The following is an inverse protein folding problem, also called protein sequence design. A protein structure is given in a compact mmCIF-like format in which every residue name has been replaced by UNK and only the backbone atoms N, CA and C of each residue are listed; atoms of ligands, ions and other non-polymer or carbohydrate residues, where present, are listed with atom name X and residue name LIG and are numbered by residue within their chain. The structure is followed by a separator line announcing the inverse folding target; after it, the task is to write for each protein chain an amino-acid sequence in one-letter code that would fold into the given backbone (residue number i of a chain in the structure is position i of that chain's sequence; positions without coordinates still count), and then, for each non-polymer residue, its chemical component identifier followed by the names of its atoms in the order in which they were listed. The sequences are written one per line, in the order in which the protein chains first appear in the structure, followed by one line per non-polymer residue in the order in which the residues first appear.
data_IF_534623922537
#
_entry.id   IF_534623922537
#
_cell.length_a   1.000
_cell.length_b   1.000
_cell.length_c   1.000
_cell.angle_alpha   90.00
_cell.angle_beta   90.00
_cell.angle_gamma   90.00
#
_symmetry.space_group_name_H-M   'P 1'
#
loop_
_entity.id
_entity.type
_entity.pdbx_description
1 polymer ?
#
# COMPACT_ATOMS: atom_id res chain seq x y z
N UNK A 1 -30.55 -29.34 -20.54
CA UNK A 1 -29.42 -27.71 -20.29
C UNK A 1 -29.50 -27.18 -18.71
N UNK A 2 -28.44 -26.89 -18.63
CA UNK A 2 -27.69 -26.73 -16.70
C UNK A 2 -28.49 -25.30 -16.80
N UNK A 3 -28.81 -25.11 -15.61
CA UNK A 3 -28.76 -23.24 -15.65
C UNK A 3 -27.70 -22.87 -14.96
N UNK A 4 -26.80 -22.06 -15.38
CA UNK A 4 -25.67 -21.30 -14.96
C UNK A 4 -25.93 -20.07 -14.18
N UNK A 5 -25.59 -19.96 -12.94
CA UNK A 5 -25.86 -18.72 -11.91
C UNK A 5 -24.67 -17.70 -12.06
N UNK A 6 -24.53 -16.66 -12.23
CA UNK A 6 -23.53 -15.44 -12.25
C UNK A 6 -23.95 -14.67 -10.85
N UNK A 7 -22.77 -14.40 -10.23
CA UNK A 7 -22.71 -13.44 -9.38
C UNK A 7 -21.89 -12.34 -9.58
N UNK A 8 -21.90 -10.95 -8.77
CA UNK A 8 -21.30 -10.24 -8.50
C UNK A 8 -20.05 -9.59 -10.15
N UNK A 9 -19.17 -9.43 -9.96
CA UNK A 9 -18.46 -9.20 -11.60
C UNK A 9 -18.96 -9.73 -12.54
N UNK A 10 -19.10 -11.19 -12.57
CA UNK A 10 -19.90 -11.67 -13.55
C UNK A 10 -20.52 -11.65 -14.20
N UNK A 11 -21.58 -11.34 -13.16
CA UNK A 11 -23.12 -10.85 -13.27
C UNK A 11 -22.84 -9.82 -14.33
N UNK A 12 -22.31 -8.68 -14.05
CA UNK A 12 -21.94 -7.54 -14.16
C UNK A 12 -21.50 -7.89 -16.19
N UNK A 13 -20.42 -8.41 -16.08
CA UNK A 13 -19.91 -8.29 -17.29
C UNK A 13 -21.00 -9.38 -18.92
N UNK A 14 -21.77 -10.22 -18.07
CA UNK A 14 -22.57 -11.19 -18.79
C UNK A 14 -23.53 -10.01 -18.53
N UNK A 15 -24.39 -9.09 -18.15
CA UNK A 15 -25.47 -8.91 -18.20
C UNK A 15 -26.79 -9.31 -17.62
N UNK A 16 -26.18 -10.66 -16.87
CA UNK A 16 -27.84 -11.04 -16.36
C UNK A 16 -27.14 -12.28 -15.51
N UNK A 17 -28.10 -12.68 -14.75
CA UNK A 17 -28.00 -13.49 -13.06
C UNK A 17 -28.12 -14.91 -13.51
N UNK A 18 -28.46 -14.75 -13.99
CA UNK A 18 -29.04 -16.56 -15.10
C UNK A 18 -28.89 -17.09 -16.30
N UNK A 19 -28.42 -18.16 -16.99
CA UNK A 19 -28.72 -18.43 -18.07
C UNK A 19 -28.51 -20.04 -18.12
N UNK A 20 -29.87 -20.48 -19.28
CA UNK A 20 -29.36 -22.36 -19.43
C UNK A 20 -28.50 -22.33 -20.43
N UNK A 21 -27.59 -23.26 -20.09
CA UNK A 21 -26.47 -23.80 -21.19
C UNK A 21 -26.71 -25.33 -21.54
N UNK A 22 -26.30 -25.76 -22.86
CA UNK A 22 -26.71 -27.20 -23.01
C UNK A 22 -25.17 -27.40 -23.37
N UNK A 23 -25.01 -28.43 -22.36
CA UNK A 23 -23.60 -29.06 -21.93
C UNK A 23 -23.61 -30.02 -21.02
N UNK A 24 -22.24 -30.72 -21.19
CA UNK A 24 -22.38 -32.38 -20.22
C UNK A 24 -21.38 -32.00 -19.18
N UNK A 25 -20.64 -31.09 -19.25
CA UNK A 25 -19.33 -30.97 -18.07
C UNK A 25 -19.38 -29.48 -17.55
N UNK A 26 -18.87 -29.33 -16.84
CA UNK A 26 -18.57 -28.01 -15.97
C UNK A 26 -18.15 -27.06 -17.33
N UNK A 27 -16.89 -27.93 -17.60
CA UNK A 27 -15.83 -27.22 -18.87
C UNK A 27 -16.32 -26.74 -19.49
N UNK A 28 -17.83 -27.37 -20.34
CA UNK A 28 -18.42 -26.98 -21.62
C UNK A 28 -19.20 -25.97 -20.96
N UNK A 29 -19.94 -25.65 -19.94
CA UNK A 29 -20.52 -24.67 -19.69
C UNK A 29 -20.04 -23.48 -19.19
N UNK A 30 -18.41 -23.76 -18.72
CA UNK A 30 -17.05 -22.05 -18.61
C UNK A 30 -17.16 -21.70 -20.02
N UNK A 31 -16.28 -22.75 -21.26
CA UNK A 31 -16.28 -22.51 -22.08
C UNK A 31 -16.99 -21.61 -22.88
N UNK A 32 -18.13 -22.46 -23.01
CA UNK A 32 -19.76 -21.34 -23.51
C UNK A 32 -19.90 -20.19 -22.86
N UNK A 33 -19.73 -20.00 -21.83
CA UNK A 33 -19.80 -18.62 -21.35
C UNK A 33 -18.62 -17.78 -21.71
N UNK A 34 -17.47 -18.29 -21.49
CA UNK A 34 -16.35 -17.50 -21.94
C UNK A 34 -16.77 -16.84 -23.45
N UNK A 35 -17.18 -17.69 -24.53
CA UNK A 35 -17.41 -17.78 -25.69
C UNK A 35 -18.72 -16.37 -26.40
N UNK A 36 -19.34 -16.37 -24.92
CA UNK A 36 -20.85 -15.90 -24.72
C UNK A 36 -20.43 -14.43 -24.60
N UNK A 37 -19.67 -14.34 -23.86
CA UNK A 37 -19.43 -12.83 -22.36
C UNK A 37 -18.22 -12.16 -23.01
N UNK A 38 -17.11 -13.28 -23.67
CA UNK A 38 -15.89 -12.54 -23.94
C UNK A 38 -15.05 -12.61 -23.12
N UNK A 39 -13.59 -11.69 -23.03
CA UNK A 39 -12.44 -11.34 -22.40
C UNK A 39 -12.56 -10.74 -20.94
N UNK A 40 -13.21 -10.15 -20.69
CA UNK A 40 -13.43 -9.49 -19.17
C UNK A 40 -14.20 -10.26 -18.30
N UNK A 41 -15.18 -11.24 -19.03
CA UNK A 41 -15.78 -12.20 -18.46
C UNK A 41 -14.56 -13.51 -18.39
N UNK A 42 -13.87 -13.83 -18.67
CA UNK A 42 -12.79 -14.82 -19.14
C UNK A 42 -11.90 -14.88 -17.65
N UNK A 43 -11.35 -12.97 -17.22
CA UNK A 43 -10.57 -12.80 -16.28
C UNK A 43 -11.32 -12.38 -15.50
N UNK A 44 -12.54 -12.50 -15.29
CA UNK A 44 -13.57 -13.10 -13.99
C UNK A 44 -13.26 -14.15 -13.20
N UNK A 45 -13.31 -15.07 -14.53
CA UNK A 45 -13.50 -17.05 -14.17
C UNK A 45 -12.09 -17.71 -13.31
N UNK A 46 -11.39 -16.29 -13.84
CA UNK A 46 -9.48 -17.09 -13.19
C UNK A 46 -9.90 -17.35 -11.98
N UNK A 47 -10.32 -16.59 -10.81
CA UNK A 47 -10.15 -16.39 -9.38
C UNK A 47 -11.48 -17.31 -9.07
N UNK A 48 -12.59 -17.26 -9.50
CA UNK A 48 -13.58 -18.33 -9.41
C UNK A 48 -14.05 -19.29 -8.99
N UNK A 49 -14.79 -19.79 -8.06
CA UNK A 49 -14.79 -21.56 -7.24
C UNK A 49 -15.99 -21.60 -8.22
N UNK A 50 -16.40 -23.20 -8.52
CA UNK A 50 -17.54 -23.37 -9.30
C UNK A 50 -18.36 -24.28 -8.44
N UNK A 51 -19.24 -24.48 -8.55
CA UNK A 51 -20.41 -25.36 -7.32
C UNK A 51 -21.07 -25.73 -8.59
N UNK A 52 -21.60 -27.31 -8.64
CA UNK A 52 -22.53 -27.98 -8.81
C UNK A 52 -23.99 -28.35 -8.00
N UNK A 53 -25.10 -27.72 -7.70
CA UNK A 53 -26.21 -28.34 -6.51
C UNK A 53 -25.42 -27.61 -5.10
N UNK A 54 -24.56 -27.21 -5.09
CA UNK A 54 -24.14 -26.73 -3.51
C UNK A 54 -22.87 -27.29 -3.33
N UNK A 55 -22.56 -28.02 -4.57
CA UNK A 55 -21.05 -29.09 -4.06
C UNK A 55 -19.69 -28.06 -4.50
N UNK A 56 -18.46 -28.37 -4.27
CA UNK A 56 -17.62 -27.99 -4.96
C UNK A 56 -17.34 -28.33 -6.28
N UNK A 57 -17.19 -27.79 -7.49
CA UNK A 57 -17.01 -28.81 -8.76
C UNK A 57 -15.66 -28.55 -9.57
N UNK A 58 -15.29 -29.72 -9.68
CA UNK A 58 -14.04 -28.96 -11.15
C UNK A 58 -14.58 -28.90 -12.47
N UNK A 59 -13.55 -28.84 -13.63
CA UNK A 59 -14.03 -28.48 -15.30
C UNK A 59 -14.53 -30.27 -15.78
N UNK A 60 -13.83 -31.68 -14.94
CA UNK A 60 -14.52 -32.50 -15.01
C UNK A 60 -15.54 -33.26 -15.32
N UNK A 61 -16.27 -32.21 -13.96
CA UNK A 61 -17.67 -32.41 -12.80
C UNK A 61 -18.89 -32.42 -14.11
N UNK A 62 -19.39 -33.79 -14.53
CA UNK A 62 -20.81 -34.12 -15.68
C UNK A 62 -22.36 -32.88 -14.67
N UNK A 63 -22.91 -32.48 -15.58
CA UNK A 63 -23.70 -31.67 -15.36
C UNK A 63 -24.71 -32.36 -16.39
N UNK A 64 -25.83 -31.88 -16.44
CA UNK A 64 -27.11 -32.28 -16.59
C UNK A 64 -28.38 -31.13 -16.79
N UNK A 65 -29.44 -31.85 -17.71
CA UNK A 65 -30.60 -31.16 -17.21
C UNK A 65 -31.57 -30.90 -15.64
N UNK A 66 -31.62 -29.35 -15.22
CA UNK A 66 -31.90 -28.90 -14.35
C UNK A 66 -30.93 -29.27 -12.71
N UNK A 67 -29.52 -29.05 -13.66
CA UNK A 67 -28.26 -29.28 -12.58
C UNK A 67 -28.14 -27.70 -12.53
N UNK A 68 -27.61 -27.06 -11.46
CA UNK A 68 -27.35 -25.29 -11.20
C UNK A 68 -26.12 -25.57 -11.17
N UNK A 69 -25.20 -24.68 -12.20
CA UNK A 69 -23.65 -24.49 -12.06
C UNK A 69 -23.83 -23.32 -11.58
N UNK A 70 -23.03 -22.74 -10.30
CA UNK A 70 -22.56 -21.28 -9.89
C UNK A 70 -21.52 -21.60 -9.94
N UNK A 71 -21.45 -20.01 -10.58
CA UNK A 71 -19.98 -19.10 -10.61
C UNK A 71 -19.92 -18.23 -9.32
N UNK A 72 -19.06 -18.69 -8.40
CA UNK A 72 -19.38 -17.59 -7.47
C UNK A 72 -17.72 -16.77 -7.58
N UNK A 73 -17.68 -15.92 -7.82
CA UNK A 73 -16.69 -14.85 -7.29
C UNK A 73 -15.85 -14.83 -6.04
N UNK A 74 -14.81 -14.43 -5.34
CA UNK A 74 -14.11 -14.09 -4.41
C UNK A 74 -14.70 -13.29 -3.56
N UNK A 75 -15.56 -13.77 -2.84
CA UNK A 75 -15.90 -12.34 -1.59
C UNK A 75 -15.24 -11.50 -1.23
N UNK A 76 -15.35 -10.54 -1.40
CA UNK A 76 -14.81 -9.55 -0.38
C UNK A 76 -14.55 -9.74 0.85
N UNK A 77 -13.14 -10.33 1.79
CA UNK A 77 -13.30 -10.97 3.06
C UNK A 77 -13.22 -12.40 3.27
N UNK A 78 -13.29 -13.31 1.80
CA UNK A 78 -12.80 -14.32 1.94
C UNK A 78 -11.28 -14.19 2.29
N UNK A 79 -11.04 -15.17 2.25
CA UNK A 79 -9.44 -15.49 3.01
C UNK A 79 -8.08 -15.15 1.79
N UNK A 80 -7.45 -14.20 1.79
CA UNK A 80 -6.35 -13.52 0.68
C UNK A 80 -5.38 -14.75 0.52
N UNK A 81 -5.41 -15.51 0.12
CA UNK A 81 -4.44 -16.62 -0.34
C UNK A 81 -3.54 -15.36 -1.52
N UNK A 82 -2.91 -14.16 -1.24
CA UNK A 82 -2.03 -13.54 -1.99
C UNK A 82 -1.07 -14.80 -2.73
N UNK A 83 -1.39 -14.96 -4.00
CA UNK A 83 -0.64 -16.01 -4.40
C UNK A 83 0.86 -14.95 -4.01
N UNK A 84 1.68 -15.74 -3.27
CA UNK A 84 3.09 -14.80 -3.40
C UNK A 84 3.82 -14.80 -4.90
N UNK A 85 3.32 -13.21 -4.99
CA UNK A 85 4.09 -12.67 -6.71
C UNK A 85 5.65 -13.25 -5.50
N UNK A 86 6.39 -14.07 -6.18
CA UNK A 86 7.80 -13.79 -5.59
C UNK A 86 8.27 -12.28 -6.44
N UNK A 87 8.51 -12.16 -4.44
CA UNK A 87 9.53 -10.51 -4.22
C UNK A 87 10.80 -10.00 -5.36
N UNK A 88 10.39 -9.49 -6.43
CA UNK A 88 11.74 -9.39 -7.27
C UNK A 88 13.04 -8.66 -6.21
N UNK A 89 13.74 -9.20 -5.79
CA UNK A 89 15.05 -8.34 -5.20
C UNK A 89 14.86 -6.83 -6.01
N UNK A 90 15.10 -6.87 -6.98
CA UNK A 90 15.41 -5.74 -7.90
C UNK A 90 14.46 -4.52 -8.10
N UNK A 91 13.27 -4.94 -7.48
CA UNK A 91 11.97 -4.05 -7.42
C UNK A 91 11.98 -2.90 -6.18
N UNK A 92 12.86 -3.65 -5.08
CA UNK A 92 13.30 -2.93 -4.15
C UNK A 92 14.77 -1.98 -3.93
N UNK A 93 15.31 -2.30 -5.03
CA UNK A 93 16.69 -1.39 -4.50
C UNK A 93 16.45 0.28 -4.90
N UNK A 94 15.12 0.82 -4.98
CA UNK A 94 14.64 2.30 -5.49
C UNK A 94 14.33 2.45 -4.24
N UNK A 95 13.77 1.64 -3.15
CA UNK A 95 13.34 2.16 -1.96
C UNK A 95 14.97 1.94 -0.89
N UNK A 96 16.01 1.27 -1.20
CA UNK A 96 16.94 1.35 -0.20
C UNK A 96 17.85 2.32 -0.93
N UNK A 97 17.92 2.78 -2.26
CA UNK A 97 18.52 4.33 -2.42
C UNK A 97 18.00 5.01 -1.54
N UNK A 98 16.76 5.36 -1.36
CA UNK A 98 15.79 6.74 -0.94
C UNK A 98 16.60 6.88 0.54
N UNK A 99 16.11 5.36 1.62
CA UNK A 99 16.68 5.13 2.79
C UNK A 99 17.85 5.39 2.84
N UNK A 100 19.05 4.59 2.25
CA UNK A 100 20.27 5.31 1.93
C UNK A 100 20.68 7.11 1.63
N UNK A 101 19.88 7.50 1.26
CA UNK A 101 20.21 8.70 0.64
C UNK A 101 19.80 9.44 2.23
N UNK A 102 18.54 9.19 2.35
CA UNK A 102 18.34 10.06 4.35
C UNK A 102 19.30 9.68 5.02
N UNK A 103 19.85 8.30 5.30
CA UNK A 103 20.56 7.98 6.11
C UNK A 103 22.06 9.23 6.16
N UNK A 104 22.49 9.13 5.14
CA UNK A 104 23.73 9.87 4.72
C UNK A 104 23.13 11.49 4.48
N UNK A 105 22.21 12.22 4.16
CA UNK A 105 21.64 13.27 4.52
C UNK A 105 21.69 13.54 5.94
N UNK A 106 21.35 12.59 7.22
CA UNK A 106 21.21 13.22 8.28
C UNK A 106 22.70 13.33 8.83
N UNK A 107 23.81 13.29 8.09
CA UNK A 107 25.55 13.48 8.54
C UNK A 107 25.86 15.21 7.71
N UNK A 108 25.16 15.47 6.79
CA UNK A 108 24.58 17.00 6.25
C UNK A 108 24.24 17.80 6.89
N UNK A 109 24.21 19.24 6.54
CA UNK A 109 23.43 20.56 7.03
C UNK A 109 22.13 20.04 6.58
N UNK A 110 21.09 20.51 7.78
CA UNK A 110 19.81 20.10 7.79
C UNK A 110 18.69 20.95 6.35
N UNK A 111 19.55 21.77 5.64
CA UNK A 111 19.04 22.04 4.44
C UNK A 111 19.03 21.37 3.31
N UNK A 112 20.11 20.90 3.83
CA UNK A 112 19.98 19.25 2.53
C UNK A 112 19.34 18.31 2.55
N UNK A 113 19.14 18.00 4.27
CA UNK A 113 18.21 16.52 4.27
C UNK A 113 16.77 17.18 4.65
N UNK A 114 16.24 18.43 4.15
CA UNK A 114 15.18 18.77 4.12
C UNK A 114 15.01 18.53 2.40
N UNK A 115 16.06 18.76 1.55
CA UNK A 115 15.66 18.35 0.01
C UNK A 115 15.47 17.34 0.04
N UNK A 116 16.60 16.26 0.62
CA UNK A 116 16.38 14.91 0.32
C UNK A 116 15.03 14.28 0.51
N UNK A 117 14.33 14.44 2.12
CA UNK A 117 13.52 14.17 2.09
C UNK A 117 12.08 15.04 1.49
N UNK A 118 11.95 15.73 1.42
CA UNK A 118 11.29 16.04 0.02
C UNK A 118 11.12 15.51 -1.13
N UNK A 119 12.32 15.51 -1.76
CA UNK A 119 12.85 14.43 -2.43
C UNK A 119 12.17 13.30 -2.93
N UNK A 120 12.46 12.58 -1.60
CA UNK A 120 12.25 11.10 -1.57
C UNK A 120 10.86 11.03 -1.45
N UNK A 121 9.99 12.14 -0.79
CA UNK A 121 8.43 12.08 -0.90
C UNK A 121 7.70 12.36 -2.50
N UNK A 122 8.32 13.54 -2.95
CA UNK A 122 8.27 13.42 -4.20
C UNK A 122 8.34 12.13 -5.33
N UNK A 123 9.38 11.81 -4.61
CA UNK A 123 9.88 10.27 -5.64
C UNK A 123 8.80 8.80 -5.42
N UNK A 124 8.14 9.29 -3.95
CA UNK A 124 7.20 7.75 -3.53
C UNK A 124 5.73 8.66 -4.06
N UNK A 125 5.39 9.64 -4.12
CA UNK A 125 4.00 9.99 -5.24
C UNK A 125 4.44 10.07 -6.28
N UNK A 126 5.43 9.84 -6.96
CA UNK A 126 5.46 10.08 -8.81
C UNK A 126 5.11 8.32 -8.41
N UNK A 127 5.40 7.42 -8.15
CA UNK A 127 5.64 5.97 -7.94
C UNK A 127 4.66 5.49 -7.74
N UNK A 128 3.56 6.24 -6.73
CA UNK A 128 2.07 5.78 -6.70
C UNK A 128 1.03 6.59 -7.68
N UNK A 129 1.71 7.19 -8.25
CA UNK A 129 0.78 8.24 -9.18
C UNK A 129 0.77 7.28 -10.95
N UNK A 130 2.04 6.76 -10.61
CA UNK A 130 2.57 6.30 -12.39
C UNK A 130 1.68 4.80 -12.28
N UNK A 131 1.41 4.07 -11.10
CA UNK A 131 1.42 2.86 -10.61
C UNK A 131 0.08 2.62 -10.13
N UNK A 132 -0.98 3.82 -10.53
CA UNK A 132 -2.59 3.99 -10.52
C UNK A 132 -2.80 3.33 -11.72
N UNK A 133 -2.64 1.97 -11.83
CA UNK A 133 -2.89 1.21 -13.15
C UNK A 133 -4.54 1.28 -13.73
N UNK A 134 -5.28 1.13 -12.71
CA UNK A 134 -6.80 1.03 -12.34
C UNK A 134 -7.76 1.92 -12.75
N UNK A 135 -6.40 2.93 -12.77
CA UNK A 135 -7.65 4.91 -13.04
C UNK A 135 -8.48 4.99 -12.01
N UNK A 136 -8.35 3.74 -11.07
CA UNK A 136 -9.63 4.30 -10.32
C UNK A 136 -9.46 4.81 -8.85
N UNK A 137 -8.00 5.49 -8.29
CA UNK A 137 -7.88 6.39 -7.08
C UNK A 137 -7.45 7.93 -8.19
N UNK A 138 -7.12 7.78 -9.28
CA UNK A 138 -7.24 9.19 -9.60
C UNK A 138 -6.45 10.28 -9.05
N UNK A 139 -5.44 10.44 -8.68
CA UNK A 139 -4.47 10.85 -8.03
C UNK A 139 -4.29 12.28 -8.43
N UNK A 140 -4.37 13.09 -7.49
CA UNK A 140 -3.86 15.01 -8.60
C UNK A 140 -2.65 15.00 -8.33
N UNK A 141 -1.95 14.33 -9.00
CA UNK A 141 -0.07 14.91 -9.19
C UNK A 141 0.04 16.45 -9.00
N UNK A 142 -0.92 17.28 -9.02
CA UNK A 142 -0.82 18.52 -9.09
C UNK A 142 -0.74 19.17 -7.78
N UNK A 143 -1.81 18.78 -7.36
CA UNK A 143 -2.10 18.89 -5.78
C UNK A 143 -0.98 18.55 -4.31
N UNK A 144 -0.59 16.90 -5.24
CA UNK A 144 -0.01 16.38 -4.05
C UNK A 144 1.65 17.03 -4.24
N UNK A 145 2.07 17.05 -5.42
CA UNK A 145 3.36 17.59 -5.43
C UNK A 145 4.04 19.14 -4.42
N UNK A 146 3.27 19.52 -4.27
CA UNK A 146 3.20 20.86 -3.45
C UNK A 146 3.11 20.22 -1.77
N UNK A 147 2.28 19.35 -1.06
CA UNK A 147 2.45 18.84 0.41
C UNK A 147 3.62 18.60 0.25
N UNK A 148 4.75 17.85 0.03
CA UNK A 148 5.93 17.66 1.05
C UNK A 148 6.83 18.57 1.01
N UNK A 149 7.28 20.09 -0.25
CA UNK A 149 7.69 20.99 -0.06
C UNK A 149 7.47 22.17 0.74
N UNK A 150 6.29 22.44 0.64
CA UNK A 150 5.45 23.00 1.69
C UNK A 150 5.50 22.35 3.68
N UNK A 151 5.47 21.32 3.69
CA UNK A 151 5.95 20.75 5.04
C UNK A 151 7.01 20.62 5.30
N UNK A 152 7.66 20.62 4.74
CA UNK A 152 9.70 20.48 4.82
C UNK A 152 9.77 21.81 5.13
N UNK A 153 9.69 22.24 4.04
CA UNK A 153 10.05 23.68 4.12
C UNK A 153 9.41 24.78 5.50
N UNK A 154 8.12 23.93 5.47
CA UNK A 154 7.46 25.45 6.82
C UNK A 154 8.23 25.10 7.99
N UNK A 155 8.36 23.57 8.57
CA UNK A 155 8.64 22.80 9.59
C UNK A 155 10.21 23.13 9.78
N UNK A 156 10.81 23.08 8.90
CA UNK A 156 12.25 23.55 8.90
C UNK A 156 12.29 25.38 9.40
N UNK A 157 11.68 26.18 8.99
CA UNK A 157 11.39 27.34 9.02
C UNK A 157 11.13 27.77 10.32
N UNK A 158 9.53 27.23 10.79
CA UNK A 158 8.93 27.61 11.96
C UNK A 158 8.72 26.65 13.02
N UNK A 159 9.17 25.11 12.56
CA UNK A 159 8.99 24.60 13.65
C UNK A 159 7.45 23.57 13.49
N UNK A 160 7.36 22.92 14.58
CA UNK A 160 6.03 22.15 15.04
C UNK A 160 4.48 22.94 14.40
N UNK A 161 4.49 24.06 14.76
CA UNK A 161 3.58 25.25 14.63
C UNK A 161 3.17 24.91 13.17
N UNK A 162 4.20 25.28 12.39
CA UNK A 162 4.05 25.64 11.03
C UNK A 162 3.76 24.17 10.15
N UNK A 163 5.02 22.63 10.89
CA UNK A 163 4.40 21.73 10.41
C UNK A 163 2.56 21.29 10.80
N UNK A 164 1.91 21.65 11.67
CA UNK A 164 0.28 22.07 11.40
C UNK A 164 -0.05 22.20 10.26
N UNK A 165 0.31 23.58 10.12
CA UNK A 165 -0.49 24.61 8.96
C UNK A 165 0.01 23.84 7.88
N UNK A 166 1.28 23.19 7.45
CA UNK A 166 0.97 23.32 6.28
C UNK A 166 0.61 21.56 6.00
N UNK A 167 0.28 20.89 7.18
CA UNK A 167 -0.73 19.52 6.64
C UNK A 167 -2.18 19.76 6.61
N UNK A 168 -2.38 20.92 7.23
CA UNK A 168 -3.88 21.65 6.76
C UNK A 168 -4.20 22.34 5.44
N UNK A 169 -3.13 22.46 5.18
CA UNK A 169 -2.74 23.60 3.82
C UNK A 169 -2.92 22.64 2.89
N UNK A 170 -1.80 21.28 3.18
CA UNK A 170 -1.95 20.08 2.02
C UNK A 170 -3.39 19.75 1.49
N UNK A 171 -4.24 19.41 2.78
CA UNK A 171 -5.54 19.17 2.53
C UNK A 171 -6.64 19.61 2.09
N UNK A 172 -6.56 21.41 2.27
CA UNK A 172 -7.32 22.40 1.53
C UNK A 172 -6.87 22.52 0.41
N UNK A 173 -6.08 22.33 -0.08
CA UNK A 173 -5.64 22.35 -1.30
C UNK A 173 -6.08 21.00 -2.37
N UNK A 174 -5.38 20.15 -1.87
CA UNK A 174 -6.43 18.58 -2.05
C UNK A 174 -7.65 18.60 -2.67
N UNK A 175 -8.65 18.90 -1.62
CA UNK A 175 -9.94 18.90 -1.88
C UNK A 175 -10.37 20.65 -2.52
N UNK A 176 -9.82 21.53 -2.92
CA UNK A 176 -9.91 22.71 -2.98
C UNK A 176 -9.40 22.32 -5.12
N UNK A 177 -8.60 21.72 -5.49
CA UNK A 177 -7.68 21.56 -6.65
C UNK A 177 -8.91 20.82 -7.59
N UNK A 178 -9.97 20.02 -7.58
CA UNK A 178 -11.17 20.04 -8.16
C UNK A 178 -12.04 21.00 -8.54
N UNK A 179 -11.56 22.51 -7.58
CA UNK A 179 -12.24 23.66 -9.04
C UNK A 179 -12.26 23.83 -10.16
N UNK A 180 -10.27 23.79 -10.31
CA UNK A 180 -9.79 24.12 -11.18
C UNK A 180 -9.89 22.51 -12.12
N UNK A 181 -10.20 21.63 -11.80
CA UNK A 181 -10.12 20.72 -12.55
C UNK A 181 -10.98 19.68 -12.56
N UNK A 182 -11.90 19.52 -13.29
CA UNK A 182 -13.54 19.20 -13.64
C UNK A 182 -13.03 17.95 -13.88
N UNK A 183 -12.42 17.12 -14.54
CA UNK A 183 -12.17 15.88 -14.94
C UNK A 183 -11.68 15.24 -13.62
N UNK A 184 -11.61 15.37 -12.07
CA UNK A 184 -11.46 14.61 -10.77
C UNK A 184 -12.28 15.53 -10.17
N UNK A 185 -13.56 15.48 -10.53
CA UNK A 185 -14.55 16.01 -9.68
C UNK A 185 -15.29 14.63 -8.75
N UNK A 186 -14.63 13.39 -8.66
CA UNK A 186 -15.33 12.21 -8.40
C UNK A 186 -14.71 12.29 -6.63
N UNK A 187 -15.29 11.69 -5.91
CA UNK A 187 -14.86 11.96 -4.38
C UNK A 187 -13.84 10.84 -3.96
N UNK A 188 -14.28 9.71 -4.58
CA UNK A 188 -13.02 8.77 -4.13
C UNK A 188 -11.74 9.60 -4.77
N UNK A 189 -11.30 9.62 -6.05
CA UNK A 189 -10.32 10.73 -6.15
C UNK A 189 -9.55 11.94 -5.29
N UNK A 190 -10.72 12.70 -4.72
CA UNK A 190 -10.62 13.86 -3.99
C UNK A 190 -10.29 13.41 -2.67
N UNK A 191 -10.81 12.51 -2.28
CA UNK A 191 -11.03 11.29 -0.61
C UNK A 191 -8.99 10.70 -0.73
N UNK A 192 -8.74 10.04 -2.12
CA UNK A 192 -7.09 9.32 -2.29
C UNK A 192 -6.66 10.51 -2.07
N UNK A 193 -6.74 11.48 -3.05
CA UNK A 193 -5.47 12.74 -3.00
C UNK A 193 -4.96 13.42 -1.71
N UNK A 194 -6.32 13.87 -1.08
CA UNK A 194 -6.62 14.28 0.45
C UNK A 194 -5.35 13.58 1.23
N UNK A 195 -5.90 12.31 1.74
CA UNK A 195 -5.43 11.03 1.92
C UNK A 195 -3.56 11.31 1.66
N UNK A 196 -3.01 10.99 0.67
CA UNK A 196 -2.11 10.89 -0.06
C UNK A 196 -1.15 12.24 0.37
N UNK A 197 -1.88 13.62 0.25
CA UNK A 197 -1.43 14.59 0.89
C UNK A 197 -1.03 14.94 2.38
N UNK A 198 -2.06 14.26 3.24
CA UNK A 198 -1.58 14.27 4.44
C UNK A 198 -0.59 13.63 4.72
N UNK A 199 -0.57 12.11 4.39
CA UNK A 199 0.53 11.01 4.95
C UNK A 199 1.91 11.98 3.93
N UNK A 200 1.62 12.32 3.05
CA UNK A 200 3.14 13.01 2.23
C UNK A 200 3.95 14.37 3.45
N UNK A 201 2.61 15.68 3.14
CA UNK A 201 2.90 15.86 4.27
C UNK A 201 3.43 16.34 5.94
N UNK A 202 2.77 14.81 6.84
CA UNK A 202 3.15 14.58 7.83
C UNK A 202 4.25 13.98 7.94
N UNK A 203 4.63 12.53 6.89
CA UNK A 203 5.90 12.35 7.23
C UNK A 203 6.71 12.84 6.97
N UNK A 204 7.11 13.80 5.40
CA UNK A 204 8.12 14.93 5.74
C UNK A 204 8.28 15.61 6.51
N UNK A 205 7.62 16.19 7.07
CA UNK A 205 7.35 17.27 8.02
C UNK A 205 8.32 16.39 9.24
N UNK A 206 7.78 15.24 9.75
CA UNK A 206 8.32 14.56 10.75
C UNK A 206 9.45 14.37 10.79
N UNK A 207 9.92 14.21 9.13
CA UNK A 207 11.28 13.26 8.96
C UNK A 207 12.63 14.64 9.20
N UNK A 208 11.95 15.82 9.33
CA UNK A 208 12.50 17.35 9.41
C UNK A 208 12.28 17.47 10.96
N UNK A 209 11.71 17.63 11.51
CA UNK A 209 11.85 16.92 13.49
C UNK A 209 12.66 16.53 14.25
N UNK A 210 12.68 14.55 13.12
CA UNK A 210 13.05 14.10 14.14
C UNK A 210 14.93 14.60 13.30
N UNK A 211 14.64 14.97 12.58
CA UNK A 211 16.60 16.04 12.19
C UNK A 211 16.82 16.90 12.99
N UNK A 212 15.56 17.74 13.52
CA UNK A 212 15.52 18.54 14.19
C UNK A 212 16.02 18.39 15.89
N UNK A 213 15.96 16.78 16.41
CA UNK A 213 16.05 16.88 17.74
C UNK A 213 17.36 15.99 17.78
N UNK A 214 17.79 15.49 16.69
CA UNK A 214 19.52 14.70 16.49
C UNK A 214 19.33 13.87 15.20
N UNK A 215 20.81 14.03 14.74
CA UNK A 215 20.87 12.92 13.75
C UNK A 215 21.25 11.74 14.23
N UNK A 216 21.23 11.51 15.56
CA UNK A 216 21.11 9.92 15.91
C UNK A 216 19.32 9.73 15.55
N UNK A 217 18.66 10.42 16.08
CA UNK A 217 17.37 10.25 15.81
C UNK A 217 16.81 9.53 14.55
N UNK A 218 17.39 10.31 13.31
CA UNK A 218 17.09 10.24 12.16
C UNK A 218 18.13 8.53 11.85
N UNK A 219 19.12 8.54 12.17
CA UNK A 219 20.00 7.32 11.98
C UNK A 219 19.19 6.20 12.54
N UNK A 220 18.45 6.22 14.09
CA UNK A 220 17.74 5.19 14.59
C UNK A 220 16.19 4.84 13.55
N UNK A 221 15.59 5.86 13.17
CA UNK A 221 14.78 5.46 12.89
C UNK A 221 15.04 4.91 11.55
N UNK A 222 15.88 5.27 10.26
CA UNK A 222 16.35 4.70 8.90
C UNK A 222 16.84 2.93 9.44
N UNK A 223 17.50 2.97 10.19
CA UNK A 223 17.91 1.65 11.01
C UNK A 223 16.51 0.68 11.37
N UNK A 224 16.10 1.70 12.12
CA UNK A 224 14.48 0.60 12.47
C UNK A 224 13.42 0.07 11.47
N UNK A 225 13.58 1.55 10.27
CA UNK A 225 12.45 1.30 9.06
C UNK A 225 13.57 0.39 7.88
N UNK A 226 14.52 0.21 7.83
CA UNK A 226 15.46 -0.39 7.12
C UNK A 226 15.34 -2.18 7.62
N UNK A 227 15.40 -1.79 8.54
CA UNK A 227 15.52 -3.40 9.12
C UNK A 227 14.02 -4.32 8.90
N UNK A 228 12.76 -3.40 9.28
CA UNK A 228 11.51 -3.78 9.23
C UNK A 228 10.89 -4.24 7.75
N UNK A 229 11.87 -3.86 6.49
CA UNK A 229 11.77 -3.78 5.63
C UNK A 229 12.36 -5.07 4.93
N UNK A 230 13.69 -4.87 5.67
CA UNK A 230 14.75 -6.49 4.97
C UNK A 230 14.00 -7.77 6.21
N UNK A 231 13.19 -7.63 7.19
CA UNK A 231 12.70 -8.67 7.38
C UNK A 231 11.42 -8.94 6.80
N UNK A 232 10.64 -8.11 6.36
CA UNK A 232 9.23 -8.43 5.53
C UNK A 232 9.67 -9.10 4.75
N UNK A 233 10.72 -8.81 3.87
CA UNK A 233 11.48 -8.98 2.69
C UNK A 233 11.98 -10.56 2.43
N UNK A 234 12.71 -10.98 4.00
CA UNK A 234 12.90 -12.26 4.15
C UNK A 234 12.08 -13.03 4.56
N UNK A 235 10.89 -12.80 5.07
CA UNK A 235 9.69 -13.90 5.64
C UNK A 235 9.20 -13.71 3.86
N UNK A 236 8.63 -12.85 3.59
CA UNK A 236 8.70 -13.30 2.03
C UNK A 236 9.32 -13.91 1.02
N UNK A 237 10.31 -13.93 0.83
CA UNK A 237 11.01 -15.04 0.42
C UNK A 237 11.80 -16.43 0.88
N UNK A 238 11.68 -16.61 1.99
CA UNK A 238 11.94 -17.76 3.07
C UNK A 238 10.48 -18.40 3.79
N UNK A 239 10.06 -17.23 4.27
CA UNK A 239 8.55 -17.95 5.76
C UNK A 239 8.05 -18.79 4.90
N UNK A 240 8.04 -19.56 3.89
CA UNK A 240 7.11 -20.10 3.03
C UNK A 240 5.54 -19.91 3.09
N UNK A 241 4.22 -20.51 3.45
CA UNK A 241 2.98 -20.06 3.79
C UNK A 241 2.92 -19.71 4.89
N UNK A 242 3.57 -19.93 6.17
CA UNK A 242 3.40 -19.27 7.18
C UNK A 242 3.63 -18.49 7.92
N UNK A 243 4.57 -17.53 7.61
CA UNK A 243 5.10 -16.35 7.86
C UNK A 243 4.58 -15.10 7.06
N UNK A 244 3.61 -14.69 8.15
CA UNK A 244 3.69 -13.21 6.83
C UNK A 244 4.39 -12.26 7.14
N UNK A 245 4.69 -10.99 6.28
CA UNK A 245 5.71 -9.89 6.27
C UNK A 245 5.76 -8.90 7.02
N UNK A 246 4.51 -8.85 7.74
CA UNK A 246 3.84 -7.97 8.60
C UNK A 246 4.46 -8.59 10.33
N UNK A 247 4.65 -9.62 10.20
CA UNK A 247 5.40 -10.28 11.81
C UNK A 247 6.98 -10.07 10.96
N UNK A 248 7.38 -10.43 9.69
CA UNK A 248 8.86 -10.07 9.66
C UNK A 248 9.33 -8.62 9.78
N UNK A 249 8.04 -7.14 9.20
CA UNK A 249 8.21 -6.26 9.80
C UNK A 249 8.23 -5.68 11.63
N UNK A 250 7.34 -6.47 12.05
CA UNK A 250 7.62 -6.00 13.39
C UNK A 250 8.70 -6.75 14.53
N UNK A 251 9.28 -7.84 13.91
CA UNK A 251 9.96 -8.00 14.74
C UNK A 251 11.84 -7.60 13.84
N UNK A 252 11.90 -7.54 12.91
CA UNK A 252 13.13 -6.96 12.32
C UNK A 252 12.83 -5.47 12.96
N UNK A 253 11.73 -4.63 13.44
CA UNK A 253 11.65 -3.12 13.47
C UNK A 253 12.46 -3.42 14.95
N UNK A 254 11.86 -4.13 16.16
CA UNK A 254 11.51 -4.43 17.57
C UNK A 254 13.31 -4.64 17.70
N UNK A 255 13.81 -5.45 16.76
CA UNK A 255 14.77 -6.35 17.24
C UNK A 255 16.06 -5.31 16.92
N UNK A 256 15.88 -4.06 15.98
CA UNK A 256 16.44 -3.25 15.63
C UNK A 256 16.49 -1.93 16.53
N UNK A 257 15.45 -1.48 17.36
CA UNK A 257 14.75 -0.59 18.28
C UNK A 257 15.93 -0.86 19.38
N UNK A 258 15.61 -2.56 20.32
CA UNK A 258 16.69 -3.11 20.99
C UNK A 258 17.62 -2.87 21.12
N UNK A 259 18.34 -2.97 19.82
CA UNK A 259 20.04 -2.77 19.23
C UNK A 259 20.50 -1.23 19.14
N UNK A 260 19.91 -0.58 19.43
CA UNK A 260 19.76 1.07 19.42
C UNK A 260 19.72 1.53 20.65
N UNK A 261 18.56 0.38 21.49
CA UNK A 261 18.56 1.06 23.11
C UNK A 261 19.80 0.83 23.92
N UNK A 262 20.33 -0.29 23.46
CA UNK A 262 21.73 -0.66 23.78
C UNK A 262 22.66 -0.52 23.47
N UNK A 263 23.01 0.54 22.08
CA UNK A 263 24.36 0.65 21.61
C UNK A 263 24.04 2.17 21.77
N UNK A 264 22.92 2.93 21.26
CA UNK A 264 23.18 4.51 20.95
C UNK A 264 23.04 5.20 22.55
N UNK A 265 24.05 6.01 22.78
CA UNK A 265 24.26 6.54 24.21
C UNK A 265 23.11 7.87 24.46
N UNK A 266 22.27 7.96 23.33
CA UNK A 266 21.22 9.47 23.16
C UNK A 266 20.03 8.80 23.22
N UNK A 267 19.62 7.48 23.29
CA UNK A 267 18.35 6.33 23.27
C UNK A 267 18.54 5.69 23.92
N UNK A 268 17.53 5.70 25.09
CA UNK A 268 17.74 4.61 25.93
C UNK A 268 16.79 3.55 25.65
N UNK A 269 16.62 2.69 26.18
CA UNK A 269 15.75 1.18 25.80
C UNK A 269 14.14 1.47 25.48
N UNK A 270 14.08 1.68 26.64
CA UNK A 270 12.78 2.18 26.70
C UNK A 270 12.20 2.93 25.45
N UNK A 271 12.87 3.94 24.96
CA UNK A 271 12.70 4.55 24.01
C UNK A 271 12.63 3.91 22.42
N UNK A 272 13.75 3.59 22.58
CA UNK A 272 14.23 2.66 21.59
C UNK A 272 13.27 1.51 21.27
N UNK A 273 12.97 0.78 22.16
CA UNK A 273 11.43 -0.48 21.64
C UNK A 273 10.44 0.30 21.12
N UNK A 274 9.94 1.00 22.20
CA UNK A 274 8.49 1.61 21.55
C UNK A 274 8.12 2.45 20.40
N UNK A 275 9.69 3.69 20.29
CA UNK A 275 9.71 3.94 18.93
C UNK A 275 9.88 3.04 17.90
N UNK A 276 10.35 2.17 17.83
CA UNK A 276 10.59 0.74 16.43
C UNK A 276 9.37 0.46 17.06
N UNK A 277 8.60 -0.29 17.95
CA UNK A 277 6.94 -0.55 17.51
C UNK A 277 6.00 0.32 16.90
N UNK A 278 6.26 1.58 17.13
CA UNK A 278 5.34 2.81 16.35
C UNK A 278 5.58 2.79 15.31
N UNK A 279 7.42 2.75 14.98
CA UNK A 279 7.14 2.84 13.28
C UNK A 279 6.80 1.35 12.70
N UNK A 280 7.33 0.09 13.43
CA UNK A 280 6.57 -0.85 12.55
C UNK A 280 4.96 -1.05 12.58
N UNK A 281 4.20 -0.53 13.21
CA UNK A 281 2.91 -0.24 12.74
C UNK A 281 2.51 0.79 11.75
N UNK A 282 3.40 2.17 11.67
CA UNK A 282 3.58 2.93 10.63
C UNK A 282 3.84 1.96 9.36
N UNK A 283 4.77 1.13 9.37
CA UNK A 283 5.23 0.33 8.04
C UNK A 283 4.25 -0.13 7.24
N UNK A 284 3.44 -0.87 8.13
CA UNK A 284 2.53 -2.10 7.97
C UNK A 284 0.67 -1.24 7.67
N UNK A 285 0.72 -0.02 8.16
CA UNK A 285 -0.19 0.50 7.69
C UNK A 285 -0.33 0.99 6.75
N UNK A 286 1.38 1.73 6.09
CA UNK A 286 1.58 2.80 4.87
C UNK A 286 1.53 1.16 3.43
N UNK A 287 2.27 -0.14 4.22
CA UNK A 287 2.10 -0.89 2.98
C UNK A 287 0.78 -1.45 2.61
N UNK A 288 -0.20 -1.16 3.61
CA UNK A 288 -2.09 -1.40 3.75
C UNK A 288 -2.64 -0.27 2.61
N UNK A 289 -2.15 0.46 2.85
CA UNK A 289 -2.75 1.70 2.40
C UNK A 289 -2.06 2.03 0.61
N UNK A 290 -0.60 1.84 0.66
CA UNK A 290 -0.17 2.06 -0.60
C UNK A 290 -0.74 0.76 -1.65
N UNK A 291 -0.71 -0.38 -0.78
CA UNK A 291 -1.83 -1.40 -1.96
C UNK A 291 -2.59 -1.23 -2.20
N UNK A 292 -4.13 -0.20 -1.14
CA UNK A 292 -5.05 0.16 -2.03
C UNK A 292 -4.99 1.18 -3.08
N UNK A 293 -3.77 1.78 -2.68
CA UNK A 293 -4.18 2.97 -3.79
C UNK A 293 -3.64 2.53 -4.79
N UNK A 294 -2.68 1.65 -5.22
CA UNK A 294 -2.09 1.28 -6.41
C UNK A 294 -2.91 -0.12 -6.92
N UNK A 295 -3.51 -0.94 -6.23
CA UNK A 295 -4.49 -2.16 -6.56
C UNK A 295 -5.53 -1.34 -6.85
N UNK A 296 -6.36 -0.10 -6.40
CA UNK A 296 -7.87 0.39 -6.33
C UNK A 296 -8.07 -0.22 -5.53
N UNK A 297 -9.80 0.13 -5.43
CA UNK A 297 -10.81 -0.63 -4.51
C UNK A 297 -11.02 -2.52 -5.11
N UNK A 298 -10.46 -2.19 -6.29
CA UNK A 298 -11.15 -4.00 -6.39
C UNK A 298 -9.77 -4.67 -6.53
N UNK A 299 -9.53 -5.49 -5.73
CA UNK A 299 -8.30 -6.53 -5.78
C UNK A 299 -8.46 -7.73 -6.62
N UNK A 300 -8.05 -7.54 -8.05
CA UNK A 300 -8.08 -8.15 -9.19
C UNK A 300 -6.40 -8.01 -9.42
N UNK A 301 -5.69 -7.44 -9.43
CA UNK A 301 -4.52 -7.50 -10.24
C UNK A 301 -3.24 -8.23 -8.87
N UNK A 302 -2.60 -9.10 -9.56
CA UNK A 302 -1.60 -9.94 -8.82
C UNK A 302 -0.28 -9.47 -8.24
N UNK A 303 -0.18 -7.75 -8.33
CA UNK A 303 0.99 -7.18 -8.02
C UNK A 303 0.45 -5.83 -7.81
N UNK A 304 0.67 -5.29 -6.42
CA UNK A 304 0.83 -3.96 -6.07
C UNK A 304 1.77 -3.14 -6.87
N UNK A 305 1.60 -2.58 -8.61
CA UNK A 305 3.03 -2.06 -9.30
C UNK A 305 3.48 -1.23 -8.43
N UNK A 306 4.80 -0.88 -8.32
CA UNK A 306 5.91 0.09 -8.12
C UNK A 306 6.80 -0.16 -7.62
N UNK A 307 7.74 0.73 -8.00
CA UNK A 307 9.57 0.86 -7.30
C UNK A 307 9.64 0.98 -5.95
N UNK A 308 8.76 1.27 -5.35
CA UNK A 308 8.97 2.30 -4.42
C UNK A 308 7.77 1.44 -3.02
N UNK A 309 7.17 0.42 -3.35
CA UNK A 309 5.81 0.07 -2.66
C UNK A 309 6.69 -0.53 -1.26
N UNK A 310 8.16 -0.60 -0.85
CA UNK A 310 8.46 -0.73 0.31
C UNK A 310 8.87 0.28 0.90
N UNK A 311 8.97 1.33 0.78
CA UNK A 311 8.63 2.70 1.54
C UNK A 311 7.35 3.38 1.87
N UNK A 312 6.31 2.76 1.05
CA UNK A 312 4.83 3.33 1.22
C UNK A 312 4.38 3.46 2.68
N UNK A 313 5.62 2.71 3.90
CA UNK A 313 5.03 3.10 5.12
C UNK A 313 5.68 4.36 5.55
N UNK A 314 7.33 4.31 4.99
CA UNK A 314 7.92 5.65 5.85
C UNK A 314 7.62 6.75 6.43
N UNK A 315 6.73 7.08 5.32
CA UNK A 315 5.71 8.57 5.66
C UNK A 315 4.71 8.58 6.74
N UNK A 316 4.14 7.28 6.97
CA UNK A 316 3.36 6.66 7.97
C UNK A 316 4.25 6.80 9.43
N UNK A 317 5.32 5.98 9.16
CA UNK A 317 6.18 5.74 10.31
C UNK A 317 7.14 6.39 10.52
N UNK A 318 7.14 7.60 10.08
CA UNK A 318 8.27 8.89 10.83
C UNK A 318 7.50 9.66 11.47
N UNK A 319 5.99 9.84 11.59
CA UNK A 319 5.41 10.62 12.93
C UNK A 319 5.19 9.45 14.27
N UNK A 320 4.68 8.61 13.56
CA UNK A 320 4.50 7.51 15.18
C UNK A 320 6.24 7.39 15.68
N UNK A 321 6.98 7.52 14.76
CA UNK A 321 8.25 7.32 15.57
C UNK A 321 8.83 9.01 16.42
N UNK A 322 8.63 9.41 15.63
CA UNK A 322 9.00 11.02 16.05
C UNK A 322 8.24 11.15 17.33
N UNK A 323 6.79 10.92 17.21
CA UNK A 323 5.85 11.43 18.58
C UNK A 323 6.24 9.92 19.99
N UNK A 324 6.47 9.30 19.60
CA UNK A 324 7.16 8.40 20.45
C UNK A 324 8.40 8.70 21.45
N UNK A 325 9.47 9.10 20.39
CA UNK A 325 10.37 9.72 20.80
C UNK A 325 10.52 10.85 21.74
N UNK A 326 9.18 11.93 21.30
CA UNK A 326 8.84 13.31 22.31
C UNK A 326 8.24 12.72 23.15
N UNK A 327 7.29 11.52 22.90
CA UNK A 327 6.75 11.59 24.44
C UNK A 327 7.28 10.81 25.56
N UNK A 328 8.39 9.81 25.53
CA UNK A 328 9.68 9.39 26.25
C UNK A 328 10.86 10.12 26.78
N UNK A 329 10.97 10.97 25.84
CA UNK A 329 12.03 11.83 25.90
C UNK A 329 12.02 13.08 27.38
#
# INVERSE_FOLDING_TARGET
MATLRLFAGLRESAGLSEVNVDATTVGEVLDQAVADYGADFADGLTAARVWVNGEPADKATKVGAGDEVAIIPPVSGGEYVAERVAADPTENVLSFILLLALFIASWIPIEWFVVVAVGAALAWIWDLTETDDSNQARLNVYALIIAPPAAGVATYAWGLEAWAGAVAAAVIVAIAWPIFDQKQRDVTAIGATATVAVIAATGTGALVLLRMISTMTVLAFTFVVAAGILAALATALYGGQTLDPNVGTLVGSIVAGVLIGLLAPEIDLATGLFSSVAAAVGLIAGRVFGSLIRAGTVVHTQRAPGHLSPIDGVFLAAPLFWMSVLLLS
#
